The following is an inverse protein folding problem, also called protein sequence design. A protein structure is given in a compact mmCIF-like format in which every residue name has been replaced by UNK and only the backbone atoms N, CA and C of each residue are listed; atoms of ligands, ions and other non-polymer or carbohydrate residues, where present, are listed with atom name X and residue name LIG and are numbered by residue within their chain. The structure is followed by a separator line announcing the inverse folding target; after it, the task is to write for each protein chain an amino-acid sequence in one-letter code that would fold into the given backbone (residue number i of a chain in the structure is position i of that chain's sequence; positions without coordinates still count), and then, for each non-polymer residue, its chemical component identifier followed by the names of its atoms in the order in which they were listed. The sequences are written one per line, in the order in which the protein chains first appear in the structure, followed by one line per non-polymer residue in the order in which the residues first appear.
data_IF_667149344005
#
_entry.id   IF_667149344005
#
_cell.length_a   1.000
_cell.length_b   1.000
_cell.length_c   1.000
_cell.angle_alpha   90.00
_cell.angle_beta   90.00
_cell.angle_gamma   90.00
#
_symmetry.space_group_name_H-M   'P 1'
#
loop_
_entity.id
_entity.type
_entity.pdbx_description
1 polymer ?
#
# COMPACT_ATOMS: atom_id res chain seq x y z
N UNK A 1 12.76 10.45 -5.68
CA UNK A 1 12.76 10.66 -7.56
C UNK A 1 11.72 11.27 -8.50
N UNK A 2 10.88 10.91 -7.87
CA UNK A 2 9.19 12.21 -8.29
C UNK A 2 9.26 13.08 -8.57
N UNK A 3 9.33 13.79 -7.06
CA UNK A 3 9.34 15.10 -6.98
C UNK A 3 10.51 16.25 -8.25
N UNK A 4 11.81 15.61 -7.86
CA UNK A 4 12.68 15.87 -8.30
C UNK A 4 12.35 16.45 -9.74
N UNK A 5 11.77 15.06 -10.63
CA UNK A 5 11.67 15.26 -11.92
C UNK A 5 10.50 16.23 -12.21
N UNK A 6 9.55 16.65 -11.43
CA UNK A 6 8.46 17.73 -11.43
C UNK A 6 9.12 19.16 -11.25
N UNK A 7 9.82 19.22 -10.22
CA UNK A 7 10.99 20.71 -10.15
C UNK A 7 11.56 20.78 -11.25
N UNK A 8 12.33 20.10 -11.95
CA UNK A 8 13.30 19.81 -13.01
C UNK A 8 12.33 20.83 -14.18
N UNK A 9 10.98 19.72 -14.26
CA UNK A 9 10.37 20.02 -15.68
C UNK A 9 9.72 21.35 -15.49
N UNK A 10 9.24 21.86 -14.16
CA UNK A 10 9.32 23.37 -13.66
C UNK A 10 10.21 24.65 -14.34
N UNK A 11 11.09 24.20 -13.37
CA UNK A 11 12.86 25.16 -13.59
C UNK A 11 12.72 24.94 -15.11
N UNK A 12 12.81 23.87 -16.09
CA UNK A 12 12.96 23.70 -17.27
C UNK A 12 11.57 25.02 -18.03
N UNK A 13 10.77 24.86 -17.72
CA UNK A 13 9.61 25.93 -18.56
C UNK A 13 9.83 27.39 -17.70
N UNK A 14 10.07 27.29 -16.70
CA UNK A 14 11.00 28.77 -16.33
C UNK A 14 11.82 28.91 -17.12
N UNK A 15 12.54 28.69 -17.06
CA UNK A 15 14.11 29.04 -18.23
C UNK A 15 13.48 28.83 -19.74
N UNK A 16 12.86 28.35 -19.91
CA UNK A 16 12.21 28.63 -21.42
C UNK A 16 11.41 29.82 -21.66
N UNK A 17 10.47 30.09 -21.05
CA UNK A 17 9.58 31.10 -20.65
C UNK A 17 10.66 32.17 -20.25
N UNK A 18 11.85 32.42 -19.99
CA UNK A 18 12.71 33.40 -19.70
C UNK A 18 13.16 33.97 -20.78
N UNK A 19 13.71 32.56 -21.75
CA UNK A 19 14.31 32.45 -22.90
C UNK A 19 13.62 33.16 -24.17
N UNK A 20 12.46 32.68 -23.92
CA UNK A 20 11.46 33.33 -25.16
C UNK A 20 11.25 34.58 -25.31
N UNK A 21 10.72 35.25 -23.64
CA UNK A 21 10.69 36.62 -23.34
C UNK A 21 11.58 37.44 -24.09
N UNK A 22 13.32 36.97 -23.64
CA UNK A 22 14.45 38.27 -23.76
C UNK A 22 14.85 37.78 -25.10
N UNK A 23 14.59 36.85 -25.82
CA UNK A 23 14.58 36.33 -27.04
C UNK A 23 14.19 36.91 -28.34
N UNK A 24 12.57 36.85 -28.09
CA UNK A 24 11.83 36.67 -29.10
C UNK A 24 10.61 37.78 -29.18
N UNK A 25 10.54 38.28 -27.98
CA UNK A 25 9.37 39.95 -28.31
C UNK A 25 9.79 40.97 -27.74
N UNK A 26 9.99 41.51 -29.08
CA UNK A 26 10.00 43.26 -28.78
C UNK A 26 8.94 44.15 -28.03
N UNK A 27 9.31 43.86 -26.60
CA UNK A 27 8.92 44.42 -25.67
C UNK A 27 9.93 45.50 -25.11
N UNK A 28 9.14 46.91 -24.27
CA UNK A 28 9.66 47.91 -23.41
C UNK A 28 10.30 47.34 -22.24
N UNK A 29 11.66 47.52 -22.11
CA UNK A 29 12.93 47.11 -21.00
C UNK A 29 11.99 46.59 -19.95
N UNK A 30 10.91 47.73 -19.41
CA UNK A 30 10.29 47.50 -18.18
C UNK A 30 9.50 46.09 -18.15
N UNK A 31 8.84 46.10 -19.13
CA UNK A 31 7.25 44.83 -19.24
C UNK A 31 8.45 43.65 -19.41
N UNK A 32 9.44 43.45 -20.19
CA UNK A 32 10.73 42.11 -20.11
C UNK A 32 11.09 41.76 -18.58
N UNK A 33 11.45 43.28 -17.71
CA UNK A 33 12.04 42.75 -16.18
C UNK A 33 10.54 42.30 -15.08
N UNK A 34 9.50 42.86 -15.72
CA UNK A 34 8.21 42.57 -14.56
C UNK A 34 7.90 41.15 -15.50
N UNK A 35 7.79 40.76 -16.26
CA UNK A 35 7.37 39.01 -16.94
C UNK A 35 8.71 37.94 -16.06
N UNK A 36 9.92 38.26 -16.20
CA UNK A 36 11.34 37.52 -15.86
C UNK A 36 11.42 37.64 -14.01
N UNK A 37 10.64 38.44 -13.75
CA UNK A 37 10.50 38.46 -12.01
C UNK A 37 9.25 37.75 -11.48
N UNK A 38 7.74 37.68 -12.50
CA UNK A 38 6.91 36.94 -12.31
C UNK A 38 6.97 35.40 -12.26
N UNK A 39 7.86 34.95 -13.15
CA UNK A 39 8.75 33.75 -13.33
C UNK A 39 9.12 33.27 -12.39
N UNK A 40 10.03 33.90 -11.89
CA UNK A 40 10.82 33.57 -10.96
C UNK A 40 10.05 33.55 -9.40
N UNK A 41 9.23 34.29 -9.60
CA UNK A 41 8.19 34.26 -7.95
C UNK A 41 7.18 33.58 -7.93
N UNK A 42 7.09 32.75 -9.24
CA UNK A 42 5.88 31.85 -9.47
C UNK A 42 6.42 30.56 -9.21
N UNK A 43 7.58 30.37 -10.01
CA UNK A 43 8.42 29.15 -9.62
C UNK A 43 9.58 28.85 -7.80
N UNK A 44 9.74 29.95 -7.92
CA UNK A 44 10.03 30.27 -6.17
C UNK A 44 8.69 29.70 -5.38
N UNK A 45 7.82 30.11 -5.68
CA UNK A 45 6.35 29.42 -4.75
C UNK A 45 6.26 28.69 -4.41
N UNK A 46 5.80 27.64 -6.29
CA UNK A 46 5.32 26.15 -6.40
C UNK A 46 6.62 25.70 -5.73
N UNK A 47 7.98 25.98 -5.80
CA UNK A 47 9.16 25.03 -5.22
C UNK A 47 8.63 25.37 -3.20
N UNK A 48 8.39 26.14 -3.09
CA UNK A 48 8.66 26.54 -1.53
C UNK A 48 6.95 25.62 -1.10
N UNK A 49 5.86 26.22 -1.91
CA UNK A 49 4.68 25.15 -1.64
C UNK A 49 5.26 23.49 -1.97
N UNK A 50 5.74 23.15 -2.80
CA UNK A 50 6.21 21.50 -2.73
C UNK A 50 6.91 21.36 -2.04
N UNK A 51 7.54 21.88 -0.99
CA UNK A 51 8.72 21.82 -0.32
C UNK A 51 8.29 21.86 1.14
N UNK A 52 7.25 22.76 1.49
CA UNK A 52 6.06 23.10 2.16
C UNK A 52 5.49 21.42 2.53
N UNK A 53 4.72 21.61 1.80
CA UNK A 53 3.79 20.21 1.66
C UNK A 53 4.77 18.78 1.92
N UNK A 54 5.60 18.46 1.34
CA UNK A 54 6.46 17.09 1.52
C UNK A 54 7.16 17.64 3.32
N UNK A 55 7.32 18.62 3.62
CA UNK A 55 8.13 18.89 5.13
C UNK A 55 6.78 18.56 5.66
N UNK A 56 5.81 18.94 6.09
CA UNK A 56 4.46 19.43 6.45
C UNK A 56 4.21 17.55 6.35
N UNK A 57 4.12 17.22 5.35
CA UNK A 57 4.24 15.41 5.11
C UNK A 57 5.12 15.00 5.94
N UNK A 58 6.15 15.01 5.78
CA UNK A 58 7.12 14.55 6.80
C UNK A 58 7.43 14.66 8.40
N UNK A 59 6.68 15.87 8.85
CA UNK A 59 6.94 16.23 10.29
C UNK A 59 5.46 15.56 10.46
N UNK A 60 4.75 15.62 10.28
CA UNK A 60 3.18 14.79 10.47
C UNK A 60 3.98 13.22 10.81
N UNK A 61 4.65 12.46 9.89
CA UNK A 61 4.75 11.03 10.26
C UNK A 61 5.44 10.97 10.86
N UNK A 62 7.12 11.70 11.62
CA UNK A 62 7.82 11.99 11.90
C UNK A 62 6.94 12.06 13.47
N UNK A 63 6.00 13.10 14.00
CA UNK A 63 5.32 13.25 15.24
C UNK A 63 4.51 11.82 15.51
N UNK A 64 3.88 11.74 14.44
CA UNK A 64 2.72 10.22 14.54
C UNK A 64 3.48 9.15 14.66
N UNK A 65 4.96 8.69 14.30
CA UNK A 65 5.72 7.30 14.77
C UNK A 65 6.20 7.76 15.68
N UNK A 66 7.03 8.72 16.26
CA UNK A 66 7.22 8.78 17.14
C UNK A 66 6.25 8.25 18.90
N UNK A 67 5.04 9.01 18.55
CA UNK A 67 4.59 8.36 20.07
C UNK A 67 3.82 6.90 19.66
N UNK A 68 3.66 6.36 18.45
CA UNK A 68 3.18 4.89 18.64
C UNK A 68 4.36 3.92 17.71
N UNK A 69 5.21 4.06 18.31
CA UNK A 69 6.56 3.50 17.80
C UNK A 69 6.46 1.92 19.44
N UNK A 70 6.83 0.45 18.28
CA UNK A 70 7.19 -0.52 19.26
C UNK A 70 8.34 -0.02 20.24
N UNK A 71 8.40 -0.22 21.45
CA UNK A 71 9.64 -0.27 22.67
C UNK A 71 10.82 -0.74 21.89
N UNK A 72 12.05 0.19 22.39
CA UNK A 72 13.39 -0.84 21.57
C UNK A 72 13.59 -2.07 21.89
N UNK A 73 13.36 -2.76 22.76
CA UNK A 73 13.61 -4.11 23.24
C UNK A 73 12.02 -4.84 22.62
N UNK A 74 11.11 -4.85 21.45
CA UNK A 74 10.10 -5.85 21.00
C UNK A 74 11.10 -6.70 19.86
N UNK A 75 10.96 -7.70 20.49
CA UNK A 75 11.00 -8.64 19.13
C UNK A 75 10.21 -9.59 18.14
N UNK A 76 9.15 -8.46 18.07
CA UNK A 76 7.89 -9.03 17.57
C UNK A 76 8.31 -8.45 15.93
N UNK A 77 7.28 -9.35 15.06
CA UNK A 77 6.97 -8.56 13.68
C UNK A 77 6.62 -7.23 14.21
N UNK A 78 6.69 -6.33 13.27
CA UNK A 78 6.46 -4.92 12.94
C UNK A 78 6.18 -5.44 11.26
N UNK A 79 4.82 -4.66 11.28
CA UNK A 79 3.95 -4.98 9.78
C UNK A 79 3.66 -3.23 9.13
N UNK A 80 3.49 -3.12 8.42
CA UNK A 80 3.53 -1.78 7.77
C UNK A 80 2.47 -1.87 6.57
N UNK A 81 0.91 -1.54 7.50
CA UNK A 81 -0.02 -2.38 6.95
C UNK A 81 -0.70 -0.90 5.81
N UNK A 82 -0.33 -1.41 4.30
CA UNK A 82 -1.19 -0.43 3.30
C UNK A 82 -2.28 -0.61 2.81
N UNK A 83 -2.78 0.36 2.09
CA UNK A 83 -4.00 -0.33 1.42
C UNK A 83 -5.30 -0.37 2.05
N UNK A 84 -6.27 -0.83 2.25
CA UNK A 84 -7.60 -1.27 2.46
C UNK A 84 -7.63 -1.48 4.11
N UNK A 85 -6.90 -0.54 4.69
CA UNK A 85 -6.58 -1.24 6.16
C UNK A 85 -7.86 -0.51 7.00
N UNK A 86 -8.96 0.06 6.60
CA UNK A 86 -9.78 -0.04 7.72
C UNK A 86 -10.65 -1.06 8.71
N UNK A 87 -10.96 -2.39 7.99
CA UNK A 87 -10.69 -3.51 8.57
C UNK A 87 -10.09 -4.19 9.73
N UNK A 88 -8.90 -3.62 10.32
CA UNK A 88 -7.44 -4.33 10.65
C UNK A 88 -7.85 -2.64 11.67
N UNK A 89 -7.99 -1.35 11.77
CA UNK A 89 -7.59 -0.63 12.76
C UNK A 89 -9.25 -0.11 13.80
N UNK A 90 -9.26 -0.15 14.69
CA UNK A 90 -10.32 0.33 15.56
C UNK A 90 -10.31 1.73 15.05
N UNK A 91 -11.69 2.40 15.29
CA UNK A 91 -12.00 3.66 14.21
C UNK A 91 -10.85 4.45 15.53
N UNK A 92 -9.86 5.49 14.62
CA UNK A 92 -9.09 6.20 15.50
C UNK A 92 -7.66 5.41 15.66
N UNK A 93 -7.80 4.39 15.96
CA UNK A 93 -5.87 4.13 16.34
C UNK A 93 -5.32 4.00 15.10
N UNK A 94 -4.42 4.40 15.27
CA UNK A 94 -3.31 4.29 13.87
C UNK A 94 -2.23 3.56 13.99
N UNK A 95 -2.33 2.16 15.18
CA UNK A 95 -1.39 1.58 15.58
C UNK A 95 -2.54 0.71 16.01
N UNK A 96 -1.70 -0.83 16.00
CA UNK A 96 -2.78 -1.95 16.37
C UNK A 96 -1.60 -3.52 17.31
N UNK A 97 -1.38 -3.19 18.24
CA UNK A 97 -0.44 -3.94 19.06
C UNK A 97 -1.82 -5.27 18.80
N UNK A 98 -0.63 -6.47 18.94
CA UNK A 98 -0.94 -7.85 19.17
C UNK A 98 -0.12 -8.87 20.04
N UNK A 99 -0.45 -9.74 20.55
CA UNK A 99 0.91 -10.74 21.11
C UNK A 99 1.89 -11.06 19.97
N UNK A 100 1.58 -10.59 18.62
CA UNK A 100 2.72 -11.53 17.38
C UNK A 100 3.27 -10.55 16.91
N UNK A 101 2.81 -9.51 17.27
CA UNK A 101 3.35 -8.12 16.48
C UNK A 101 2.52 -6.60 16.49
N UNK A 102 3.52 -6.06 15.98
CA UNK A 102 3.18 -4.45 15.92
C UNK A 102 2.24 -3.74 14.55
N UNK A 103 0.99 -3.54 14.26
CA UNK A 103 1.09 -2.83 13.05
C UNK A 103 0.25 -1.59 12.99
N UNK A 104 0.99 -1.15 11.91
CA UNK A 104 1.09 0.28 11.42
C UNK A 104 0.64 0.76 10.89
N UNK A 105 0.00 1.77 10.92
CA UNK A 105 -0.94 2.37 9.34
C UNK A 105 -0.57 3.36 8.97
N UNK A 106 -0.59 2.60 7.37
CA UNK A 106 0.27 3.73 6.05
C UNK A 106 -1.01 4.29 5.58
N UNK A 107 -1.38 5.46 5.50
CA UNK A 107 -2.59 6.49 4.97
C UNK A 107 -2.17 6.08 3.40
N UNK A 108 -1.11 6.65 2.64
CA UNK A 108 -0.66 6.55 1.65
C UNK A 108 0.87 6.09 0.65
N UNK A 109 0.23 5.71 -0.43
CA UNK A 109 1.72 5.23 -0.75
C UNK A 109 3.17 5.89 -0.63
N UNK A 110 2.47 7.10 -0.71
CA UNK A 110 4.34 8.22 -0.38
C UNK A 110 4.56 8.08 0.87
N UNK A 111 3.69 8.03 2.00
CA UNK A 111 4.45 7.79 3.50
C UNK A 111 4.70 6.29 3.56
N UNK A 112 5.05 5.25 2.66
CA UNK A 112 5.69 4.47 3.34
C UNK A 112 7.18 4.18 3.36
N UNK A 113 7.98 5.11 2.34
CA UNK A 113 8.91 5.38 2.07
C UNK A 113 9.63 6.09 2.81
N UNK A 114 8.61 6.96 3.70
CA UNK A 114 8.85 8.00 4.20
C UNK A 114 9.07 7.43 5.91
N UNK A 115 8.40 6.86 5.96
CA UNK A 115 7.78 6.34 7.69
C UNK A 115 8.92 4.75 7.34
N UNK A 116 9.37 4.13 6.31
CA UNK A 116 10.70 3.23 6.34
C UNK A 116 11.90 3.85 6.59
N UNK A 117 12.25 4.89 5.69
CA UNK A 117 13.83 5.90 6.11
C UNK A 117 13.49 6.51 7.65
N UNK A 118 12.71 6.63 8.20
CA UNK A 118 12.55 7.32 9.55
C UNK A 118 12.53 6.40 10.77
N UNK A 119 11.77 5.17 10.13
CA UNK A 119 12.51 3.41 11.13
C UNK A 119 13.91 3.06 10.60
N UNK A 120 14.11 3.11 10.10
CA UNK A 120 15.40 3.13 9.54
C UNK A 120 16.67 4.58 10.06
N UNK A 121 16.42 5.28 10.70
CA UNK A 121 17.16 6.24 11.45
C UNK A 121 17.21 6.27 12.74
N UNK A 122 15.57 5.83 12.98
CA UNK A 122 15.71 5.80 14.69
C UNK A 122 15.68 4.42 15.24
N UNK A 123 15.71 3.35 14.49
CA UNK A 123 15.32 2.24 15.07
C UNK A 123 16.05 0.96 13.94
N UNK A 124 17.12 1.13 13.66
CA UNK A 124 17.95 0.64 12.65
C UNK A 124 17.89 -0.75 13.28
N UNK A 125 17.76 -1.75 14.41
CA UNK A 125 17.64 -2.81 14.55
C UNK A 125 16.47 -3.08 13.66
N UNK A 126 15.07 -2.79 14.12
CA UNK A 126 13.70 -3.16 13.47
C UNK A 126 14.10 -3.61 12.31
N UNK A 127 14.38 -2.81 11.27
CA UNK A 127 14.69 -3.04 10.18
C UNK A 127 14.55 -4.27 9.35
N UNK A 128 15.11 -5.69 9.79
CA UNK A 128 15.13 -6.69 9.96
C UNK A 128 13.28 -7.03 10.02
N UNK A 129 13.18 -6.72 10.95
CA UNK A 129 11.76 -7.60 11.38
C UNK A 129 10.69 -6.55 10.47
N UNK A 130 11.01 -5.68 9.59
CA UNK A 130 10.38 -5.19 9.23
C UNK A 130 9.49 -6.01 8.17
N UNK A 131 7.87 -6.10 7.94
CA UNK A 131 6.69 -6.71 6.80
C UNK A 131 6.20 -5.72 6.02
N UNK A 132 6.10 -6.01 4.84
CA UNK A 132 4.80 -4.77 4.44
C UNK A 132 3.78 -5.98 4.63
N UNK A 133 2.15 -5.11 4.46
CA UNK A 133 1.14 -5.89 4.31
C UNK A 133 0.13 -5.24 3.80
N UNK A 134 -0.18 -5.25 2.28
CA UNK A 134 -0.90 -5.07 1.16
C UNK A 134 -2.27 -5.61 1.64
N UNK A 135 -3.32 -4.47 2.14
CA UNK A 135 -4.53 -5.10 2.52
C UNK A 135 -5.32 -4.30 0.97
N UNK A 136 -6.24 -5.49 0.87
CA UNK A 136 -7.37 -4.92 -0.33
C UNK A 136 -8.96 -5.75 -0.05
N UNK A 137 -9.58 -4.55 -0.20
CA UNK A 137 -10.73 -4.63 -0.16
C UNK A 137 -11.62 -4.71 -1.81
N UNK A 138 -11.83 -5.42 -2.96
CA UNK A 138 -12.05 -5.31 -4.07
C UNK A 138 -13.82 -4.13 -4.15
N UNK A 139 -14.23 -5.16 -3.26
CA UNK A 139 -15.73 -4.71 -3.12
C UNK A 139 -15.94 -2.96 -3.24
N UNK A 140 -15.06 -2.10 -2.32
CA UNK A 140 -14.87 -0.73 -2.10
C UNK A 140 -14.42 0.21 -3.16
N UNK A 141 -14.03 -0.44 -3.78
CA UNK A 141 -13.58 -0.22 -5.83
C UNK A 141 -14.46 -0.33 -6.62
N UNK A 142 -15.12 0.87 -7.08
CA UNK A 142 -15.96 1.01 -8.56
C UNK A 142 -15.26 1.22 -9.91
N UNK A 143 -14.10 1.61 -9.96
CA UNK A 143 -13.08 1.62 -11.06
C UNK A 143 -12.09 0.25 -11.19
N UNK A 144 -11.85 -0.35 -11.71
CA UNK A 144 -10.57 -1.02 -12.21
C UNK A 144 -9.17 -0.63 -12.34
N UNK A 145 -9.77 0.80 -13.08
CA UNK A 145 -8.04 1.46 -13.91
C UNK A 145 -7.80 1.95 -12.56
N UNK A 146 -8.59 2.77 -11.71
CA UNK A 146 -8.49 3.35 -10.60
C UNK A 146 -7.62 2.26 -9.53
N UNK A 147 -8.13 1.50 -9.32
CA UNK A 147 -7.63 0.09 -8.11
C UNK A 147 -6.02 0.04 -8.76
N UNK A 148 -6.60 -0.52 -9.92
CA UNK A 148 -4.81 -1.11 -10.39
C UNK A 148 -3.42 0.62 -10.57
N UNK A 149 -4.06 1.63 -10.68
CA UNK A 149 -3.40 2.83 -10.46
C UNK A 149 -2.57 2.85 -8.89
N UNK A 150 -4.03 2.67 -7.98
CA UNK A 150 -3.69 2.32 -6.57
C UNK A 150 -2.46 1.65 -6.05
N UNK A 151 -2.51 0.22 -6.73
CA UNK A 151 -1.93 -1.23 -6.57
C UNK A 151 -0.53 -0.74 -7.22
N UNK A 152 -0.50 -0.07 -8.34
CA UNK A 152 0.65 0.17 -8.83
C UNK A 152 1.71 1.11 -8.34
N UNK A 153 0.76 1.81 -7.16
CA UNK A 153 1.17 2.78 -6.41
C UNK A 153 1.80 2.53 -5.38
N UNK A 154 1.43 1.76 -4.29
CA UNK A 154 1.80 0.82 -3.31
C UNK A 154 2.90 0.11 -4.11
N UNK A 155 2.61 -0.99 -4.92
CA UNK A 155 4.31 -1.81 -5.62
C UNK A 155 5.54 -0.76 -5.73
N UNK A 156 5.17 0.46 -6.07
CA UNK A 156 6.24 1.79 -6.30
C UNK A 156 6.65 2.01 -4.94
N UNK A 157 5.93 1.82 -3.84
CA UNK A 157 6.28 2.36 -2.68
C UNK A 157 6.87 1.64 -1.81
N UNK A 158 6.63 0.36 -2.00
CA UNK A 158 7.44 -0.71 -1.71
C UNK A 158 8.76 -1.24 -2.00
N UNK A 159 8.79 -1.01 -3.52
CA UNK A 159 10.36 -1.16 -4.27
C UNK A 159 11.34 0.31 -3.70
N UNK A 160 10.76 1.40 -3.08
CA UNK A 160 11.03 2.64 -2.43
C UNK A 160 11.98 2.71 -1.20
N UNK A 161 11.48 1.65 -0.38
CA UNK A 161 11.66 1.25 0.75
C UNK A 161 12.76 0.36 1.11
N UNK A 162 13.31 0.02 -0.37
CA UNK A 162 14.48 -0.51 -0.16
C UNK A 162 15.73 0.19 -0.80
N UNK A 163 15.68 1.51 -0.50
CA UNK A 163 16.75 2.58 -0.51
C UNK A 163 16.74 2.88 1.00
N UNK A 164 16.16 3.07 1.89
CA UNK A 164 16.01 3.21 3.37
C UNK A 164 16.39 1.51 3.66
N UNK A 165 16.01 0.06 3.88
CA UNK A 165 16.00 -1.20 4.22
C UNK A 165 17.48 -1.39 3.62
N UNK A 166 17.83 -1.51 2.80
CA UNK A 166 18.55 -1.96 2.10
C UNK A 166 18.55 -3.22 1.03
N UNK A 167 17.52 -3.69 1.16
CA UNK A 167 16.77 -5.10 0.80
C UNK A 167 15.55 -4.55 0.97
N UNK A 168 14.83 -5.77 -0.07
CA UNK A 168 13.16 -5.32 -0.26
C UNK A 168 12.90 -6.33 0.47
N UNK A 169 11.54 -5.41 1.41
CA UNK A 169 11.34 -6.00 2.59
C UNK A 169 10.31 -7.08 2.08
N UNK A 170 9.68 -8.49 3.15
CA UNK A 170 9.10 -9.05 2.62
C UNK A 170 7.37 -8.59 2.72
N UNK A 171 6.50 -9.12 1.61
CA UNK A 171 5.57 -8.05 1.29
C UNK A 171 4.75 -9.44 0.99
N UNK A 172 3.36 -9.67 2.24
CA UNK A 172 1.90 -10.42 2.39
C UNK A 172 0.91 -9.52 1.31
N UNK A 173 0.07 -9.90 1.49
CA UNK A 173 -0.97 -9.74 0.36
C UNK A 173 -2.38 -10.03 0.91
N UNK A 174 -3.02 -9.08 1.85
CA UNK A 174 -4.50 -9.86 2.44
C UNK A 174 -5.50 -8.89 1.32
N UNK A 175 -6.60 -9.88 0.54
CA UNK A 175 -7.95 -9.80 0.38
C UNK A 175 -9.03 -9.89 1.29
N UNK A 176 -9.71 -9.10 1.51
CA UNK A 176 -11.35 -9.72 2.29
C UNK A 176 -12.19 -9.58 1.44
N UNK A 177 -13.16 -10.56 1.43
CA UNK A 177 -14.34 -10.32 -0.21
C UNK A 177 -15.51 -10.77 0.87
N UNK A 178 -16.48 -10.41 0.70
CA UNK A 178 -18.12 -10.88 1.24
C UNK A 178 -18.13 -12.59 0.84
N UNK A 179 -18.59 -13.35 1.67
CA UNK A 179 -18.78 -14.95 1.53
C UNK A 179 -19.81 -14.60 0.46
N UNK A 180 -19.76 -15.79 -0.33
CA UNK A 180 -21.36 -16.31 -1.04
C UNK A 180 -22.51 -16.31 -0.12
N UNK A 181 -23.62 -15.88 -0.53
CA UNK A 181 -25.12 -15.99 0.00
C UNK A 181 -25.52 -17.31 0.33
N UNK A 182 -24.29 -18.02 -0.44
CA UNK A 182 -24.90 -19.72 0.04
C UNK A 182 -23.76 -20.19 1.53
N UNK A 183 -23.37 -19.28 1.33
CA UNK A 183 -22.25 -19.82 3.20
C UNK A 183 -23.78 -19.94 3.86
N UNK A 184 -24.10 -20.68 4.73
CA UNK A 184 -25.11 -20.94 5.96
C UNK A 184 -24.28 -21.29 6.84
N UNK A 185 -23.06 -21.90 6.23
CA UNK A 185 -22.10 -22.52 7.50
C UNK A 185 -21.96 -21.84 8.92
N UNK A 186 -22.14 -22.39 10.15
CA UNK A 186 -21.29 -21.40 11.06
C UNK A 186 -20.23 -21.55 11.76
N UNK A 187 -19.77 -22.34 10.96
CA UNK A 187 -18.02 -22.70 11.37
C UNK A 187 -17.18 -21.85 10.07
N UNK A 188 -15.72 -21.49 10.83
CA UNK A 188 -15.02 -21.06 9.87
C UNK A 188 -13.99 -22.01 9.14
N UNK A 189 -14.52 -22.60 8.02
CA UNK A 189 -13.91 -23.14 6.78
C UNK A 189 -12.39 -22.32 6.38
N UNK A 190 -11.09 -22.99 6.41
CA UNK A 190 -10.03 -22.78 6.87
C UNK A 190 -9.60 -23.27 5.27
N UNK A 191 -8.95 -22.81 4.42
CA UNK A 191 -8.70 -23.10 3.00
C UNK A 191 -6.66 -22.59 3.18
N UNK A 192 -6.00 -23.62 2.62
CA UNK A 192 -4.45 -23.59 2.68
C UNK A 192 -4.13 -23.89 1.37
N UNK A 193 -3.05 -23.17 0.68
CA UNK A 193 -2.38 -23.66 -0.17
C UNK A 193 -1.01 -23.52 0.31
N UNK A 194 -0.06 -24.57 0.10
CA UNK A 194 1.38 -24.65 0.21
C UNK A 194 1.98 -25.39 -0.65
N UNK A 195 2.93 -24.43 -1.19
CA UNK A 195 3.83 -24.65 -2.42
C UNK A 195 4.19 -25.92 -2.32
N UNK A 196 4.84 -26.89 -1.50
CA UNK A 196 5.02 -28.77 -1.18
C UNK A 196 4.15 -29.43 -1.69
N UNK A 197 2.87 -29.10 -1.58
CA UNK A 197 1.66 -30.04 -1.83
C UNK A 197 0.97 -29.72 -3.02
N UNK A 198 0.38 -30.66 -3.96
CA UNK A 198 -0.41 -30.19 -5.15
C UNK A 198 -1.39 -29.94 -4.71
N UNK A 199 -2.22 -28.56 -4.88
CA UNK A 199 -3.82 -28.03 -4.82
C UNK A 199 -3.69 -27.74 -3.54
N UNK A 200 -5.27 -27.29 -3.31
CA UNK A 200 -5.68 -26.43 -2.28
C UNK A 200 -6.30 -27.34 -1.58
N UNK A 201 -5.78 -27.64 -0.32
CA UNK A 201 -6.05 -28.15 0.88
C UNK A 201 -7.32 -27.30 2.39
N UNK A 202 -8.16 -28.00 2.66
CA UNK A 202 -9.47 -27.15 3.53
C UNK A 202 -9.24 -28.75 4.78
N UNK A 203 -9.15 -27.18 5.88
CA UNK A 203 -8.90 -27.64 7.03
C UNK A 203 -9.87 -27.80 7.55
N UNK A 204 -10.31 -29.01 8.04
CA UNK A 204 -12.01 -29.38 9.05
C UNK A 204 -11.71 -29.51 10.32
N UNK A 205 -11.96 -29.26 11.23
CA UNK A 205 -11.91 -29.29 12.85
C UNK A 205 -12.57 -30.68 13.08
N UNK A 206 -11.48 -31.38 13.74
CA UNK A 206 -11.88 -32.84 13.88
C UNK A 206 -11.15 -33.96 12.62
N UNK A 207 -11.14 -33.26 11.26
CA UNK A 207 -10.92 -34.02 10.45
C UNK A 207 -9.83 -34.03 10.07
N UNK A 208 -9.15 -32.86 10.08
CA UNK A 208 -7.67 -32.53 9.77
C UNK A 208 -7.61 -32.01 8.24
N UNK A 209 -6.69 -32.04 7.29
CA UNK A 209 -6.44 -31.57 6.37
C UNK A 209 -7.32 -32.65 5.25
N UNK A 210 -7.82 -31.82 4.37
CA UNK A 210 -8.48 -32.92 2.95
C UNK A 210 -8.41 -31.99 2.16
N UNK A 211 -8.06 -32.41 0.54
CA UNK A 211 -8.25 -32.19 -0.85
C UNK A 211 -9.42 -31.14 -0.92
N UNK A 212 -9.63 -30.31 -1.59
CA UNK A 212 -10.36 -29.49 -1.98
C UNK A 212 -11.74 -30.58 -2.98
N UNK A 213 -11.11 -31.25 -3.66
CA UNK A 213 -11.48 -32.38 -4.98
C UNK A 213 -12.37 -33.22 -3.81
N UNK A 214 -12.24 -33.98 -2.34
CA UNK A 214 -12.61 -34.65 -2.00
C UNK A 214 -13.97 -34.14 -1.06
N UNK A 215 -13.49 -32.97 -0.10
CA UNK A 215 -13.85 -32.27 0.18
C UNK A 215 -15.48 -31.59 -0.16
N UNK A 216 -15.68 -31.22 -1.73
CA UNK A 216 -17.14 -30.92 -2.59
C UNK A 216 -17.18 -32.20 -2.92
N UNK A 217 -16.81 -33.54 -2.82
CA UNK A 217 -17.61 -34.68 -3.15
C UNK A 217 -17.89 -35.07 -1.74
N UNK A 218 -17.79 -35.45 -0.63
CA UNK A 218 -18.07 -35.65 0.46
C UNK A 218 -19.75 -35.68 1.16
N UNK A 219 -20.02 -36.87 0.92
CA UNK A 219 -21.76 -36.53 0.94
C UNK A 219 -22.65 -36.65 1.90
N UNK A 220 -22.89 -35.22 2.22
CA UNK A 220 -24.12 -35.03 2.70
C UNK A 220 -25.23 -33.83 1.78
N UNK A 221 -26.08 -34.34 2.03
CA UNK A 221 -27.19 -34.13 0.86
C UNK A 221 -27.33 -32.28 0.64
N UNK A 222 -27.17 -32.16 1.61
CA UNK A 222 -27.95 -30.35 2.71
C UNK A 222 -26.49 -29.20 1.84
N UNK A 223 -25.40 -29.76 1.60
CA UNK A 223 -24.22 -29.05 2.26
C UNK A 223 -23.53 -29.18 0.85
N UNK A 224 -23.70 -29.97 0.02
CA UNK A 224 -23.04 -30.12 -1.58
C UNK A 224 -22.65 -28.62 -2.37
N UNK A 225 -24.17 -28.32 -2.64
CA UNK A 225 -24.29 -26.86 -3.23
C UNK A 225 -23.65 -25.82 -2.65
N UNK A 226 -23.55 -25.45 -1.06
CA UNK A 226 -23.01 -24.78 -0.46
C UNK A 226 -21.87 -25.06 -0.27
N UNK A 227 -20.97 -26.00 -0.21
CA UNK A 227 -19.46 -26.32 -0.76
C UNK A 227 -18.87 -26.16 -2.07
N UNK A 228 -19.47 -26.62 -2.97
CA UNK A 228 -19.45 -25.98 -4.93
C UNK A 228 -19.60 -24.69 -4.50
N UNK A 229 -20.77 -23.85 -4.16
CA UNK A 229 -20.41 -22.59 -4.28
C UNK A 229 -19.36 -21.45 -3.78
N UNK A 230 -19.01 -22.37 -2.51
CA UNK A 230 -17.77 -21.92 -1.79
C UNK A 230 -16.47 -22.03 -2.68
N UNK A 231 -16.18 -23.10 -3.05
CA UNK A 231 -14.92 -23.75 -3.71
C UNK A 231 -15.01 -23.15 -5.33
N UNK A 232 -16.24 -22.69 -6.04
CA UNK A 232 -16.21 -22.08 -7.01
C UNK A 232 -15.89 -20.34 -6.84
N UNK A 233 -16.34 -19.99 -6.03
CA UNK A 233 -16.50 -18.19 -4.83
C UNK A 233 -14.78 -18.23 -4.68
N UNK A 234 -14.01 -19.13 -4.44
CA UNK A 234 -12.39 -19.07 -4.20
C UNK A 234 -11.87 -19.04 -5.03
N UNK A 235 -12.32 -20.28 -6.04
CA UNK A 235 -11.34 -20.17 -7.42
C UNK A 235 -11.15 -18.70 -8.20
N UNK A 236 -12.67 -18.32 -8.47
CA UNK A 236 -12.39 -17.04 -9.13
C UNK A 236 -11.90 -15.95 -8.47
N UNK A 237 -11.84 -15.94 -6.36
CA UNK A 237 -10.73 -15.18 -6.26
C UNK A 237 -9.22 -15.53 -6.35
N UNK A 238 -8.85 -16.44 -6.32
CA UNK A 238 -7.80 -16.91 -6.28
C UNK A 238 -7.47 -16.41 -8.25
N UNK A 239 -7.83 -16.40 -9.11
CA UNK A 239 -7.79 -16.42 -10.66
C UNK A 239 -7.81 -14.79 -10.55
N UNK A 240 -8.61 -14.27 -10.05
CA UNK A 240 -8.58 -12.79 -9.72
C UNK A 240 -7.55 -11.81 -9.51
N UNK A 241 -7.31 -12.84 -7.82
CA UNK A 241 -5.47 -12.27 -6.97
C UNK A 241 -4.65 -12.20 -8.02
N UNK A 242 -4.53 -13.43 -8.62
CA UNK A 242 -2.97 -13.83 -9.52
C UNK A 242 -3.24 -12.61 -10.80
N UNK A 243 -4.63 -12.36 -11.38
CA UNK A 243 -4.93 -11.14 -12.51
C UNK A 243 -4.05 -10.27 -11.94
N UNK A 244 -4.70 -9.51 -10.72
CA UNK A 244 -4.87 -8.16 -10.62
C UNK A 244 -3.54 -7.87 -9.20
N UNK A 245 -3.15 -8.67 -8.52
CA UNK A 245 -1.71 -8.37 -7.71
C UNK A 245 -0.71 -8.80 -8.03
N UNK A 246 -0.28 -9.88 -8.88
CA UNK A 246 0.43 -10.28 -8.78
C UNK A 246 1.17 -9.72 -10.02
#
# INVERSE_FOLDING_TARGET
MREAYRSLFTALGAVLALWLILGFWPLSTGSRVALSLLVILVSGVMFWRQRQASQLRATTVREFVDENLPPEDFQGAVTLVCGDNAPLFVSGSRHRETRQGWYLWVKDAEQLPLLAQHLSLVRPALVSQISVMLAVVPEQHTSGDDFTQSLRGWQRAVVQCRAAFGTLPPLWTVTWVSPPVSCTEVEPVWFTTVSQRSGIQVYQPGQGNVSLMEWTRETGSDGRLSRLSQGLWLDSLLAWQNSAVD
#
